data_IF_322449143627
#
_entry.id   IF_322449143627
#
_cell.length_a   1.000
_cell.length_b   1.000
_cell.length_c   1.000
_cell.angle_alpha   90.00
_cell.angle_beta   90.00
_cell.angle_gamma   90.00
#
_symmetry.space_group_name_H-M   'P 1'
#
loop_
_entity.id
_entity.type
_entity.pdbx_description
1 polymer ?
#
# COMPACT_ATOMS: atom_id res chain seq x y z
N UNK A 1 -1.33 0.52 4.77
CA UNK A 1 -1.43 -0.10 3.51
C UNK A 1 -0.88 0.57 2.46
N UNK A 2 -0.07 -0.16 1.65
CA UNK A 2 1.26 0.45 0.57
C UNK A 2 2.55 0.91 1.23
N UNK A 3 2.48 1.83 2.90
CA UNK A 3 3.80 2.49 2.70
C UNK A 3 5.12 1.25 3.17
N UNK A 4 5.03 0.28 3.25
CA UNK A 4 6.12 -0.28 3.75
C UNK A 4 5.70 -2.12 2.94
N UNK A 5 6.73 -2.54 2.81
CA UNK A 5 6.55 -3.96 2.85
C UNK A 5 5.71 -5.03 3.86
N UNK A 6 4.54 -5.75 3.55
CA UNK A 6 3.89 -6.61 4.56
C UNK A 6 3.68 -7.85 3.77
N UNK A 7 3.68 -9.06 4.46
CA UNK A 7 3.27 -10.18 4.26
C UNK A 7 2.46 -11.12 5.20
N UNK A 8 1.35 -11.21 5.16
CA UNK A 8 0.15 -11.89 6.04
C UNK A 8 -1.05 -12.14 5.28
N UNK A 9 -1.34 -13.40 5.70
CA UNK A 9 -2.91 -13.55 5.10
C UNK A 9 -3.94 -13.05 5.42
N UNK A 10 -4.53 -12.28 4.13
CA UNK A 10 -5.74 -11.44 4.60
C UNK A 10 -6.59 -11.81 3.89
N UNK A 11 -7.22 -12.54 3.23
CA UNK A 11 -7.90 -13.04 2.61
C UNK A 11 -7.83 -14.62 1.90
N UNK A 12 -8.80 -15.14 1.71
CA UNK A 12 -8.65 -16.33 0.78
C UNK A 12 -9.92 -16.82 0.34
N UNK A 13 -10.28 -17.46 -1.01
CA UNK A 13 -10.93 -17.68 -1.78
C UNK A 13 -11.03 -19.01 -2.25
N UNK A 14 -11.80 -20.15 -2.23
CA UNK A 14 -11.62 -21.16 -2.65
C UNK A 14 -11.86 -21.13 -4.29
N UNK A 15 -11.46 -22.28 -4.29
CA UNK A 15 -12.32 -23.02 -6.38
C UNK A 15 -13.33 -23.22 -5.96
N UNK A 16 -14.09 -23.53 -6.89
CA UNK A 16 -15.40 -24.16 -6.57
C UNK A 16 -15.25 -25.54 -6.37
N UNK A 17 -14.38 -26.49 -6.40
CA UNK A 17 -13.91 -27.58 -6.33
C UNK A 17 -13.84 -27.99 -5.08
N UNK A 18 -13.09 -26.76 -4.56
CA UNK A 18 -12.77 -26.85 -3.03
C UNK A 18 -10.89 -27.35 -2.70
N UNK A 19 -10.92 -27.82 -3.66
CA UNK A 19 -9.32 -28.08 -4.00
C UNK A 19 -8.14 -27.48 -3.77
N UNK A 20 -8.43 -26.16 -4.32
CA UNK A 20 -7.47 -25.09 -4.50
C UNK A 20 -7.73 -23.89 -3.58
N UNK A 21 -7.04 -23.24 -2.63
CA UNK A 21 -7.67 -22.00 -2.29
C UNK A 21 -5.87 -21.01 -2.65
N UNK A 22 -6.93 -20.06 -2.59
CA UNK A 22 -6.26 -18.54 -3.17
C UNK A 22 -6.09 -17.42 -1.89
N UNK A 23 -5.01 -17.34 -1.90
CA UNK A 23 -4.66 -16.99 -0.35
C UNK A 23 -4.09 -15.17 -0.33
N UNK A 24 -4.56 -14.21 -0.16
CA UNK A 24 -4.19 -12.76 -0.78
C UNK A 24 -3.05 -12.70 0.79
N UNK A 25 -1.56 -12.44 0.06
CA UNK A 25 -0.89 -12.07 1.21
C UNK A 25 0.10 -10.73 1.33
N UNK A 26 -0.49 -9.66 0.53
CA UNK A 26 0.07 -8.34 0.39
C UNK A 26 0.80 -8.52 -0.60
N UNK A 27 2.54 -8.00 -0.31
CA UNK A 27 3.11 -7.65 -1.06
C UNK A 27 3.77 -8.81 -1.49
N UNK A 28 3.64 -10.20 -1.12
CA UNK A 28 3.64 -12.31 -1.21
C UNK A 28 3.16 -11.95 -2.57
N UNK A 29 1.88 -11.28 -2.65
CA UNK A 29 1.32 -11.81 -3.80
C UNK A 29 0.00 -12.51 -3.64
N UNK A 30 -0.72 -13.32 -4.16
CA UNK A 30 -1.95 -14.40 -3.65
C UNK A 30 -0.89 -15.45 -4.13
N UNK A 31 -1.38 -16.72 -2.81
CA UNK A 31 -0.60 -17.66 -3.10
C UNK A 31 -2.07 -18.98 -2.79
N UNK A 32 -1.24 -19.84 -3.87
CA UNK A 32 -2.24 -20.89 -4.55
C UNK A 32 -2.15 -22.03 -3.59
N UNK A 33 -2.92 -22.01 -2.93
CA UNK A 33 -2.20 -23.75 -2.40
C UNK A 33 -3.39 -24.62 -3.03
N UNK A 34 -2.70 -26.11 -2.96
CA UNK A 34 -3.63 -27.65 -2.92
C UNK A 34 -3.94 -27.89 -1.58
N UNK A 35 -5.54 -28.14 -1.44
CA UNK A 35 -5.96 -28.37 -0.13
C UNK A 35 -6.48 -30.21 -0.52
N UNK A 36 -6.04 -30.99 -1.97
CA UNK A 36 -6.59 -32.55 -1.83
C UNK A 36 -6.03 -33.06 -0.16
N UNK A 37 -5.05 -32.38 0.46
CA UNK A 37 -4.69 -32.99 1.65
C UNK A 37 -4.82 -31.71 2.69
N UNK A 38 -5.93 -31.36 3.59
CA UNK A 38 -5.85 -30.42 4.20
C UNK A 38 -5.19 -30.63 5.67
N UNK A 39 -4.95 -31.46 5.61
CA UNK A 39 -3.96 -31.56 7.08
C UNK A 39 -2.33 -31.08 6.34
N UNK A 40 -1.78 -31.10 5.06
CA UNK A 40 -0.65 -30.69 4.76
C UNK A 40 -1.07 -29.94 3.24
N UNK A 41 -1.56 -28.75 3.09
CA UNK A 41 -1.38 -27.49 2.27
C UNK A 41 0.07 -27.29 1.81
N UNK A 42 0.10 -27.60 0.26
CA UNK A 42 0.70 -27.31 -0.19
C UNK A 42 1.13 -26.33 -1.36
N UNK A 43 2.08 -25.47 -1.84
CA UNK A 43 1.65 -24.32 -2.63
C UNK A 43 2.36 -24.47 -3.77
N UNK A 44 1.55 -23.99 -4.76
CA UNK A 44 1.85 -24.71 -6.15
C UNK A 44 2.04 -23.69 -6.52
N UNK A 45 1.71 -22.47 -7.03
CA UNK A 45 1.81 -21.16 -7.55
C UNK A 45 1.77 -19.85 -6.51
N UNK A 46 2.35 -18.62 -7.29
CA UNK A 46 2.40 -17.67 -6.88
C UNK A 46 1.95 -16.45 -7.48
N UNK A 47 1.11 -15.21 -7.68
CA UNK A 47 1.58 -13.96 -8.20
C UNK A 47 2.76 -13.59 -8.16
N UNK A 48 3.15 -13.10 -8.99
CA UNK A 48 4.33 -12.42 -9.19
C UNK A 48 4.61 -10.75 -9.49
N UNK A 49 4.60 -9.65 -8.69
CA UNK A 49 4.82 -8.46 -9.08
C UNK A 49 5.78 -8.07 -9.65
N UNK A 50 5.62 -7.03 -10.64
CA UNK A 50 6.33 -6.20 -11.57
C UNK A 50 7.75 -5.81 -10.36
N UNK A 51 9.01 -5.88 -10.88
CA UNK A 51 9.68 -5.32 -9.82
C UNK A 51 9.61 -3.65 -9.21
N UNK A 52 8.94 -3.24 -9.62
CA UNK A 52 8.76 -1.65 -8.91
C UNK A 52 6.91 -1.63 -8.82
N UNK A 53 6.13 -2.61 -8.39
CA UNK A 53 4.77 -2.62 -8.21
C UNK A 53 4.69 -2.33 -6.98
N UNK A 54 4.18 -1.52 -6.15
CA UNK A 54 4.04 -1.49 -4.41
C UNK A 54 3.80 -2.90 -3.69
N UNK A 55 2.40 -3.59 -4.22
CA UNK A 55 2.12 -5.09 -3.94
C UNK A 55 0.61 -4.67 -3.40
N UNK A 56 0.48 -5.21 -2.48
CA UNK A 56 -0.90 -4.80 -1.74
C UNK A 56 -2.36 -6.25 -2.01
N UNK A 57 -1.90 -7.23 -2.27
CA UNK A 57 -2.89 -8.13 -2.74
C UNK A 57 -3.66 -8.47 -1.56
N UNK A 58 -4.86 -7.79 -1.47
CA UNK A 58 -6.38 -7.86 -0.89
C UNK A 58 -7.01 -8.79 -1.19
N UNK A 59 -7.40 -9.27 -2.22
CA UNK A 59 -8.65 -9.97 -2.59
C UNK A 59 -8.03 -10.52 -3.94
N UNK A 60 -8.30 -11.75 -4.17
CA UNK A 60 -8.86 -12.37 -5.50
C UNK A 60 -9.91 -13.11 -5.87
N UNK A 61 -10.51 -12.83 -7.20
CA UNK A 61 -11.60 -13.91 -7.68
C UNK A 61 -10.42 -14.57 -9.18
N UNK A 62 -10.60 -16.03 -8.84
CA UNK A 62 -10.74 -16.90 -9.92
C UNK A 62 -11.88 -16.51 -11.77
N UNK A 63 -11.20 -16.88 -12.38
CA UNK A 63 -12.42 -16.71 -13.23
C UNK A 63 -11.14 -17.07 -14.85
N UNK A 64 -12.62 -17.63 -15.90
CA UNK A 64 -11.86 -18.58 -17.19
C UNK A 64 -12.38 -17.30 -18.12
N UNK A 65 -11.01 -16.86 -19.18
CA UNK A 65 -11.17 -16.47 -20.38
C UNK A 65 -10.16 -16.93 -21.38
N UNK A 66 -11.01 -16.61 -22.51
CA UNK A 66 -10.05 -17.12 -23.65
C UNK A 66 -9.53 -18.26 -23.70
N UNK A 67 -9.82 -19.30 -23.25
CA UNK A 67 -9.56 -20.88 -22.84
C UNK A 67 -8.40 -20.91 -21.48
N UNK A 68 -8.32 -20.10 -20.81
CA UNK A 68 -7.24 -20.06 -19.51
C UNK A 68 -7.87 -19.82 -18.67
N UNK A 69 -7.31 -20.70 -17.39
CA UNK A 69 -7.30 -20.07 -15.89
C UNK A 69 -6.63 -18.69 -15.71
N UNK A 70 -7.44 -17.46 -14.92
CA UNK A 70 -6.85 -16.68 -14.51
C UNK A 70 -7.73 -15.76 -13.11
N UNK A 71 -6.51 -15.01 -12.72
CA UNK A 71 -6.47 -14.25 -11.31
C UNK A 71 -7.31 -13.47 -11.67
N UNK A 72 -7.98 -12.73 -10.98
CA UNK A 72 -8.27 -10.97 -11.02
C UNK A 72 -8.05 -10.68 -9.03
N UNK A 73 -6.68 -10.16 -9.06
CA UNK A 73 -5.90 -9.41 -7.73
C UNK A 73 -6.75 -8.19 -7.61
N UNK A 74 -7.21 -7.89 -6.62
CA UNK A 74 -7.28 -6.51 -6.14
C UNK A 74 -6.34 -6.28 -5.27
N UNK A 75 -5.63 -4.73 -5.62
CA UNK A 75 -4.80 -3.91 -5.20
C UNK A 75 -4.55 -3.01 -3.97
N UNK A 76 -5.09 -3.34 -2.86
CA UNK A 76 -5.54 -2.44 -1.94
C UNK A 76 -4.56 -1.71 -1.03
N UNK A 77 -4.43 -0.70 -2.29
CA UNK A 77 -3.25 0.48 -1.50
C UNK A 77 -4.20 2.21 -1.62
N UNK A 78 -3.90 2.59 -0.06
CA UNK A 78 -4.34 3.83 0.27
C UNK A 78 -3.18 4.97 0.27
N UNK A 79 -2.06 4.38 0.19
CA UNK A 79 -0.74 5.45 0.45
C UNK A 79 -0.21 5.35 -0.61
N UNK A 80 0.40 6.89 -1.52
CA UNK A 80 0.90 7.62 -2.41
C UNK A 80 2.53 6.75 -2.23
N UNK A 81 2.80 6.97 -0.86
CA UNK A 81 4.07 6.20 -0.63
C UNK A 81 4.55 4.79 -0.81
N UNK A 82 5.37 4.36 -1.68
CA UNK A 82 6.06 3.19 -1.79
C UNK A 82 7.52 3.01 -0.53
N UNK A 83 7.81 2.36 -0.70
CA UNK A 83 9.64 1.87 0.10
C UNK A 83 10.48 2.56 -0.79
N UNK A 84 11.12 3.54 0.09
CA UNK A 84 12.17 4.66 -1.06
C UNK A 84 13.36 3.44 -1.10
N UNK A 85 13.46 3.46 -2.10
CA UNK A 85 14.85 3.29 -2.98
C UNK A 85 15.94 3.79 -2.25
N UNK A 86 17.17 3.06 -1.65
CA UNK A 86 18.43 3.47 -0.88
C UNK A 86 19.53 2.83 -2.04
N UNK A 87 19.98 4.10 -2.56
CA UNK A 87 21.06 3.66 -3.67
C UNK A 87 22.81 4.40 -3.19
N UNK A 88 23.06 3.77 -2.40
CA UNK A 88 24.91 3.78 -1.76
C UNK A 88 25.71 3.03 -3.32
N UNK A 89 26.58 3.86 -3.17
CA UNK A 89 27.79 3.38 -4.15
C UNK A 89 28.46 2.23 -3.59
N UNK A 90 28.68 1.11 -4.60
CA UNK A 90 29.01 0.02 -3.71
C UNK A 90 28.50 -0.99 -3.21
N UNK A 91 27.08 -1.17 -2.85
CA UNK A 91 26.36 -1.61 -2.09
C UNK A 91 25.11 -1.92 -3.11
N UNK A 92 24.71 -3.21 -2.21
CA UNK A 92 23.49 -3.94 -3.18
C UNK A 92 22.00 -2.48 -2.94
N UNK A 93 20.63 -2.34 -3.58
CA UNK A 93 19.82 -1.76 -3.11
C UNK A 93 19.02 -2.07 -2.32
N UNK A 94 19.04 -1.23 -1.26
CA UNK A 94 18.13 -1.38 0.10
C UNK A 94 17.26 -0.50 -0.03
N UNK A 95 16.22 -0.87 0.80
CA UNK A 95 14.69 -0.13 0.96
C UNK A 95 14.59 0.59 2.15
N UNK A 96 13.93 1.78 2.62
CA UNK A 96 13.58 2.56 3.54
C UNK A 96 11.85 2.40 4.17
N UNK A 97 11.76 2.52 4.94
CA UNK A 97 10.38 3.31 5.36
C UNK A 97 9.88 4.69 5.53
N UNK A 98 8.30 5.35 4.85
CA UNK A 98 8.41 6.32 5.27
C UNK A 98 8.25 7.04 6.29
N UNK A 99 8.20 8.27 6.72
CA UNK A 99 7.21 8.69 7.98
C UNK A 99 6.25 9.70 7.46
N UNK A 100 4.72 8.93 7.52
CA UNK A 100 3.53 9.25 7.46
C UNK A 100 2.98 10.89 7.44
N UNK A 101 3.91 11.44 8.85
CA UNK A 101 4.23 12.93 9.27
C UNK A 101 5.18 13.76 8.26
N UNK A 102 6.12 13.21 8.02
CA UNK A 102 6.55 14.16 7.04
C UNK A 102 6.32 14.17 5.65
N UNK A 103 7.10 15.25 4.89
CA UNK A 103 6.83 15.41 3.75
C UNK A 103 7.46 13.97 2.81
N UNK A 104 6.54 13.30 2.10
CA UNK A 104 6.97 11.97 0.84
C UNK A 104 7.83 12.66 0.13
N UNK A 105 8.64 11.77 -0.10
CA UNK A 105 9.97 11.67 -1.04
C UNK A 105 9.36 11.97 -2.08
N UNK A 106 8.46 11.26 -2.89
CA UNK A 106 7.97 11.58 -3.87
C UNK A 106 7.38 12.89 -4.33
N UNK A 107 6.64 13.55 -3.37
CA UNK A 107 6.90 15.04 -4.10
C UNK A 107 8.25 15.22 -4.13
N UNK A 108 9.35 15.27 -3.51
CA UNK A 108 10.57 15.68 -3.94
C UNK A 108 10.85 16.07 -5.46
N UNK A 109 11.76 16.99 -5.92
CA UNK A 109 12.18 17.22 -7.50
C UNK A 109 12.93 15.70 -8.19
N UNK A 110 12.29 15.51 -9.10
CA UNK A 110 12.48 14.29 -9.90
C UNK A 110 12.28 12.75 -8.60
N UNK A 111 11.37 13.00 -7.85
CA UNK A 111 11.35 11.97 -6.73
C UNK A 111 12.72 11.54 -6.13
N UNK A 112 13.51 12.26 -5.68
CA UNK A 112 14.48 11.99 -5.17
C UNK A 112 15.34 12.94 -4.36
N UNK A 113 15.93 12.41 -3.68
CA UNK A 113 17.07 13.28 -2.65
C UNK A 113 18.65 12.72 -2.88
N UNK A 114 19.46 13.73 -3.42
CA UNK A 114 20.73 13.02 -3.61
C UNK A 114 21.64 14.25 -2.54
N UNK A 115 22.38 13.45 -1.82
CA UNK A 115 22.97 14.74 -1.08
C UNK A 115 24.56 13.96 -0.02
N UNK A 116 25.17 14.76 0.45
CA UNK A 116 26.56 13.80 1.67
C UNK A 116 25.39 13.56 2.64
N UNK A 117 26.21 13.00 3.00
CA UNK A 117 25.61 12.02 4.79
C UNK A 117 26.42 12.62 5.64
N UNK A 118 25.78 13.08 6.36
CA UNK A 118 26.00 13.41 8.10
C UNK A 118 25.68 12.72 9.26
N UNK A 119 26.50 11.90 9.90
CA UNK A 119 26.12 11.14 11.11
C UNK A 119 26.91 12.30 12.47
N UNK A 120 25.63 12.52 13.51
CA UNK A 120 26.05 13.18 14.64
C UNK A 120 27.12 12.05 15.67
N UNK A 121 28.06 13.27 16.45
CA UNK A 121 28.51 12.02 17.14
C UNK A 121 28.04 11.54 18.17
N UNK A 122 26.60 11.70 18.58
CA UNK A 122 25.81 11.21 19.19
C UNK A 122 23.97 10.52 18.70
N UNK A 123 23.38 10.90 19.19
CA UNK A 123 21.77 10.39 18.60
C UNK A 123 21.34 12.00 18.13
N UNK A 124 21.99 13.09 18.30
CA UNK A 124 21.31 13.95 17.49
C UNK A 124 20.41 14.42 17.83
N UNK A 125 20.57 14.02 19.54
CA UNK A 125 19.43 15.09 20.15
C UNK A 125 19.81 16.39 20.91
N UNK A 126 20.68 17.01 20.40
CA UNK A 126 21.34 18.36 20.99
C UNK A 126 22.20 18.92 18.77
N UNK A 127 22.47 20.38 18.79
CA UNK A 127 23.31 21.08 18.19
C UNK A 127 24.45 20.45 18.71
N UNK A 128 24.93 20.51 19.47
CA UNK A 128 26.44 19.70 19.81
C UNK A 128 26.59 18.50 19.71
N UNK A 129 26.25 17.67 19.66
CA UNK A 129 25.97 16.30 19.28
C UNK A 129 26.25 16.48 17.32
N UNK A 130 26.00 17.46 16.76
CA UNK A 130 26.77 17.81 15.21
C UNK A 130 27.82 17.89 15.54
N UNK A 131 28.13 18.94 16.21
CA UNK A 131 29.65 19.76 16.66
C UNK A 131 30.07 20.74 15.48
N UNK A 132 30.60 20.87 14.42
CA UNK A 132 31.78 21.42 13.78
C UNK A 132 31.05 21.23 12.21
N UNK A 133 30.73 19.79 12.43
CA UNK A 133 29.52 19.53 10.80
C UNK A 133 28.95 20.00 10.26
N UNK A 134 29.28 20.83 9.16
CA UNK A 134 28.28 21.44 8.02
C UNK A 134 26.85 20.28 7.88
N UNK A 135 25.87 21.02 8.26
CA UNK A 135 24.50 19.94 7.72
C UNK A 135 23.79 20.29 6.59
N UNK A 136 23.70 21.63 6.18
CA UNK A 136 23.37 22.43 4.92
C UNK A 136 23.41 21.39 3.82
N UNK A 137 21.79 21.71 3.40
CA UNK A 137 21.98 20.71 2.29
C UNK A 137 22.53 18.81 2.20
N UNK A 138 22.54 18.75 3.93
CA UNK A 138 23.07 17.35 3.31
C UNK A 138 21.86 16.15 3.74
N UNK A 139 21.56 15.20 3.96
CA UNK A 139 20.76 13.94 4.26
C UNK A 139 22.02 13.57 6.05
N UNK A 140 21.05 13.79 6.85
CA UNK A 140 21.34 13.35 8.37
C UNK A 140 20.36 11.85 8.87
N UNK A 141 22.05 11.53 8.70
CA UNK A 141 21.63 9.82 9.28
C UNK A 141 21.60 10.24 11.13
N UNK A 142 20.34 9.57 11.77
CA UNK A 142 20.75 9.57 13.34
C UNK A 142 20.21 8.42 14.03
N UNK A 143 21.44 7.69 14.79
CA UNK A 143 20.31 6.60 15.47
C UNK A 143 19.47 6.61 16.29
N UNK A 144 18.39 5.89 16.33
CA UNK A 144 17.26 5.76 17.09
C UNK A 144 16.91 4.45 17.76
N UNK A 145 17.61 4.40 18.95
CA UNK A 145 16.75 3.29 18.99
C UNK A 145 15.23 2.94 20.05
N UNK A 146 14.78 1.67 19.31
CA UNK A 146 13.66 1.37 19.60
C UNK A 146 12.92 -0.04 20.75
N UNK A 147 13.63 0.43 21.85
CA UNK A 147 13.42 -0.41 23.21
C UNK A 147 12.18 -1.38 23.38
N UNK A 148 11.18 -1.15 22.61
CA UNK A 148 10.07 -1.47 23.37
C UNK A 148 9.66 -2.72 23.10
N UNK A 149 9.98 -3.43 22.47
CA UNK A 149 9.98 -5.23 22.22
C UNK A 149 11.11 -5.87 22.20
N UNK A 150 12.19 -4.84 22.93
CA UNK A 150 13.58 -5.91 23.18
C UNK A 150 13.76 -6.22 24.53
N UNK A 151 14.20 -7.75 24.31
CA UNK A 151 13.92 -8.32 25.68
C UNK A 151 16.11 -8.79 25.30
N UNK A 152 16.66 -8.44 26.24
CA UNK A 152 16.76 -7.46 27.42
C UNK A 152 16.68 -6.44 26.79
N UNK A 153 16.14 -4.91 27.57
CA UNK A 153 15.93 -3.81 26.47
C UNK A 153 17.65 -3.28 26.19
N UNK A 154 17.32 -2.81 25.04
CA UNK A 154 18.36 -1.69 24.64
C UNK A 154 18.34 -0.47 25.57
N UNK A 155 19.74 0.01 25.68
CA UNK A 155 19.55 1.75 26.57
C UNK A 155 18.25 2.52 25.93
N UNK A 156 18.16 3.13 27.17
CA UNK A 156 16.81 4.25 26.58
C UNK A 156 17.53 5.30 26.08
N UNK A 157 16.53 5.71 24.67
CA UNK A 157 17.08 6.89 23.87
C UNK A 157 17.11 8.25 24.69
N UNK A 158 18.43 8.77 23.94
CA UNK A 158 18.35 10.27 25.37
C UNK A 158 17.31 11.07 24.46
N UNK A 159 16.78 11.24 23.31
CA UNK A 159 15.78 12.18 23.16
C UNK A 159 14.86 10.87 22.46
N UNK A 160 13.45 11.58 21.62
CA UNK A 160 12.47 10.95 20.91
C UNK A 160 12.55 11.55 19.64
N UNK A 161 12.26 11.09 18.33
CA UNK A 161 12.38 10.63 16.87
C UNK A 161 12.57 12.55 16.52
N UNK A 162 10.48 12.96 16.88
CA UNK A 162 10.26 14.88 16.50
C UNK A 162 11.69 15.29 16.97
N UNK A 163 12.15 15.20 18.17
CA UNK A 163 13.78 16.04 18.74
C UNK A 163 14.78 15.71 17.70
N UNK A 164 15.12 14.27 17.20
CA UNK A 164 16.26 14.48 16.28
C UNK A 164 15.90 14.97 14.96
N UNK A 165 14.81 15.00 14.43
CA UNK A 165 14.44 15.36 13.35
C UNK A 165 14.04 17.02 12.94
N UNK A 166 13.87 17.65 13.98
CA UNK A 166 13.79 19.20 14.50
C UNK A 166 15.04 19.85 14.42
N UNK A 167 16.06 19.29 14.99
CA UNK A 167 17.22 19.75 15.10
C UNK A 167 17.83 19.26 13.80
N UNK A 168 18.29 18.09 13.44
CA UNK A 168 18.32 17.80 11.30
C UNK A 168 18.07 19.16 10.77
N UNK A 169 16.72 19.39 11.06
CA UNK A 169 15.86 20.70 9.90
C UNK A 169 16.81 21.90 10.01
N UNK A 170 16.79 21.96 11.44
CA UNK A 170 17.23 23.59 11.19
C UNK A 170 18.31 23.56 11.24
N UNK A 171 19.46 22.92 11.57
CA UNK A 171 20.78 22.74 11.15
C UNK A 171 20.78 22.72 9.42
N UNK A 172 20.12 23.03 8.79
CA UNK A 172 20.05 22.73 7.05
C UNK A 172 19.93 21.40 6.49
N UNK A 173 19.70 20.67 6.86
CA UNK A 173 19.03 18.84 6.71
C UNK A 173 18.56 19.39 5.64
N UNK A 174 18.43 18.38 4.54
CA UNK A 174 17.60 18.02 3.28
C UNK A 174 16.69 17.11 3.21
N UNK A 175 17.04 15.82 3.94
CA UNK A 175 16.12 14.63 4.93
C UNK A 175 16.61 14.31 6.14
N UNK A 176 16.35 13.47 6.42
CA UNK A 176 16.31 13.10 7.82
C UNK A 176 15.78 11.28 7.50
N UNK A 177 16.84 10.73 8.00
CA UNK A 177 17.24 8.91 7.91
C UNK A 177 17.96 8.39 9.34
N UNK A 178 16.93 7.52 9.90
CA UNK A 178 17.05 7.07 10.90
C UNK A 178 17.68 5.91 11.07
N UNK A 179 18.53 5.61 11.41
CA UNK A 179 19.01 4.66 12.00
C UNK A 179 18.49 3.89 12.79
N UNK A 180 17.28 2.58 12.00
CA UNK A 180 16.80 2.09 13.27
C UNK A 180 17.53 0.80 13.67
N UNK A 181 17.77 1.26 15.36
CA UNK A 181 18.47 0.02 16.48
C UNK A 181 17.45 -0.79 16.61
N UNK A 182 16.75 -1.64 16.76
CA UNK A 182 15.86 -2.62 17.07
C UNK A 182 16.53 -4.38 17.03
N UNK A 183 15.72 -5.38 17.78
CA UNK A 183 15.68 -6.59 17.79
C UNK A 183 14.78 -7.32 16.70
N UNK A 184 14.31 -7.10 17.37
CA UNK A 184 13.01 -7.69 17.13
C UNK A 184 11.24 -6.89 16.58
N UNK A 185 11.81 -5.64 15.53
CA UNK A 185 10.74 -4.80 15.35
C UNK A 185 11.06 -4.14 13.70
N UNK A 186 10.07 -4.15 12.88
CA UNK A 186 10.32 -3.04 12.00
C UNK A 186 9.13 -1.68 11.81
N UNK A 187 9.30 -0.85 12.00
CA UNK A 187 9.01 0.37 12.30
C UNK A 187 7.94 0.85 11.32
N UNK A 188 6.63 0.58 11.91
CA UNK A 188 5.35 0.34 11.51
C UNK A 188 4.97 1.96 11.91
N UNK A 189 4.84 2.67 12.43
CA UNK A 189 4.44 4.35 13.07
C UNK A 189 4.89 4.75 14.20
N UNK A 190 5.21 6.16 14.01
CA UNK A 190 5.94 6.80 14.86
C UNK A 190 5.28 7.92 14.76
N UNK A 191 5.23 9.09 16.13
CA UNK A 191 4.58 10.37 16.62
C UNK A 191 5.03 11.39 15.54
N UNK A 192 3.99 12.16 15.03
CA UNK A 192 3.85 12.97 13.65
C UNK A 192 5.30 13.52 14.14
N UNK A 193 6.23 13.96 13.17
CA UNK A 193 7.20 14.28 12.68
C UNK A 193 6.70 16.28 12.27
N UNK A 194 6.97 17.25 12.60
CA UNK A 194 6.29 18.75 12.45
C UNK A 194 7.72 19.15 11.72
N UNK A 195 8.31 18.67 10.58
CA UNK A 195 9.73 19.20 10.05
C UNK A 195 8.86 19.09 8.23
N UNK A 196 9.59 19.65 7.34
CA UNK A 196 9.24 20.30 6.05
C UNK A 196 10.27 19.44 4.74
N UNK A 197 10.77 18.20 5.95
CA UNK A 197 11.76 17.44 5.13
C UNK A 197 11.56 16.22 5.00
N UNK A 198 11.68 14.93 3.54
CA UNK A 198 11.40 13.83 4.04
C UNK A 198 12.39 13.37 5.14
N UNK A 199 11.48 12.07 5.66
CA UNK A 199 12.41 11.35 6.73
C UNK A 199 12.07 9.57 6.70
N UNK A 200 13.11 9.09 6.83
CA UNK A 200 12.86 7.60 6.38
C UNK A 200 13.69 6.58 7.12
N UNK A 201 13.24 5.82 7.28
CA UNK A 201 13.31 4.98 8.42
C UNK A 201 14.14 3.73 7.42
N UNK A 202 15.61 3.20 8.38
CA UNK A 202 16.38 2.33 7.55
C UNK A 202 17.08 1.81 8.11
N UNK A 203 17.42 0.18 8.21
CA UNK A 203 18.03 -0.83 9.00
C UNK A 203 19.44 -0.70 9.13
N UNK A 204 19.51 -1.12 10.43
CA UNK A 204 21.69 -0.62 10.84
C UNK A 204 22.56 -0.91 9.94
N UNK A 205 22.69 -1.77 9.22
CA UNK A 205 23.66 -2.13 7.98
C UNK A 205 23.43 -0.93 6.82
N UNK A 206 22.41 -0.86 6.48
CA UNK A 206 21.98 0.55 5.30
C UNK A 206 22.60 1.31 5.92
N UNK A 207 22.17 2.04 7.02
CA UNK A 207 22.46 3.59 7.56
C UNK A 207 24.35 3.26 7.91
N UNK A 208 24.76 2.14 7.87
CA UNK A 208 26.07 2.33 8.01
C UNK A 208 26.96 2.49 6.52
N UNK A 209 26.44 1.78 6.00
CA UNK A 209 26.99 1.94 4.26
C UNK A 209 26.42 3.28 4.01
N UNK A 210 25.19 3.76 4.47
CA UNK A 210 25.84 5.29 3.97
C UNK A 210 25.97 6.19 4.49
N UNK A 211 26.47 6.10 5.77
CA UNK A 211 27.53 6.80 6.71
C UNK A 211 28.84 6.42 6.21
N UNK A 212 29.61 5.38 6.09
CA UNK A 212 30.82 5.14 5.25
C UNK A 212 31.01 5.30 3.63
N UNK A 213 30.26 5.49 2.95
CA UNK A 213 30.19 6.31 1.79
C UNK A 213 29.87 7.71 1.85
N UNK A 214 29.79 8.12 2.55
CA UNK A 214 29.15 9.29 2.80
C UNK A 214 28.21 10.28 1.69
N UNK A 215 27.90 9.62 0.74
CA UNK A 215 27.06 10.32 0.02
C UNK A 215 25.96 9.55 -0.57
N UNK A 216 24.31 9.43 -0.95
CA UNK A 216 23.86 8.61 -1.25
C UNK A 216 22.19 9.53 -1.81
N UNK A 217 21.67 8.30 -2.69
CA UNK A 217 20.96 8.59 -3.21
C UNK A 217 19.30 8.01 -2.98
N UNK A 218 18.63 9.16 -2.12
CA UNK A 218 16.83 8.47 -1.38
C UNK A 218 16.05 8.49 -2.88
N UNK A 219 15.52 7.41 -3.34
CA UNK A 219 14.49 7.33 -4.35
C UNK A 219 12.97 7.04 -4.28
N UNK A 220 12.13 8.21 -4.29
CA UNK A 220 10.84 7.39 -4.40
C UNK A 220 10.50 6.56 -5.67
N UNK A 221 9.74 5.81 -6.14
CA UNK A 221 9.21 5.41 -6.99
C UNK A 221 7.62 6.30 -7.16
N UNK A 222 7.65 6.24 -8.65
CA UNK A 222 6.30 7.20 -9.05
C UNK A 222 5.31 6.31 -8.18
N UNK A 223 4.20 7.12 -7.49
CA UNK A 223 3.35 6.51 -6.47
C UNK A 223 2.40 5.57 -7.57
N UNK A 224 1.90 4.68 -7.27
CA UNK A 224 1.45 4.10 -8.12
C UNK A 224 0.56 2.73 -7.36
N UNK A 225 -1.17 3.15 -7.09
CA UNK A 225 -1.92 1.93 -6.20
C UNK A 225 -3.56 2.00 -6.69
N UNK A 226 -4.20 0.97 -6.25
CA UNK A 226 -5.46 0.92 -6.02
C UNK A 226 -6.10 -0.01 -7.86
N UNK A 227 -5.00 -0.37 -7.86
CA UNK A 227 -5.12 -1.20 -9.31
C UNK A 227 -6.14 -2.41 -9.27
N UNK A 228 -6.77 -2.55 -10.15
CA UNK A 228 -7.15 -4.81 -10.35
C UNK A 228 -5.99 -5.24 -11.66
N UNK A 229 -5.63 -6.06 -11.31
CA UNK A 229 -4.45 -6.99 -12.10
C UNK A 229 -5.00 -8.01 -12.63
N UNK A 230 -4.55 -8.53 -14.05
CA UNK A 230 -4.64 -9.87 -14.24
C UNK A 230 -3.85 -10.77 -14.01
N UNK A 231 -3.48 -11.27 -13.72
CA UNK A 231 -2.64 -12.86 -13.25
C UNK A 231 -2.91 -14.23 -14.24
N UNK A 232 -1.64 -14.82 -15.29
CA UNK A 232 -2.00 -16.56 -15.61
C UNK A 232 -2.43 -17.01 -14.26
N UNK A 233 -3.40 -18.20 -13.70
CA UNK A 233 -3.08 -18.78 -12.89
C UNK A 233 -2.15 -20.20 -12.34
N UNK A 234 -2.13 -20.58 -13.92
CA UNK A 234 -0.78 -21.92 -13.72
C UNK A 234 0.29 -21.30 -13.62
N UNK A 235 0.69 -19.80 -13.90
CA UNK A 235 2.28 -19.41 -14.10
C UNK A 235 2.43 -18.31 -12.90
N UNK A 236 1.72 -17.74 -12.22
CA UNK A 236 1.42 -16.24 -11.62
C UNK A 236 2.37 -15.00 -12.43
N UNK A 237 2.24 -15.38 -13.92
CA UNK A 237 2.93 -14.30 -14.45
C UNK A 237 1.37 -13.20 -14.56
N UNK A 238 1.73 -11.78 -14.50
CA UNK A 238 0.90 -10.76 -14.70
C UNK A 238 0.84 -10.50 -16.32
N UNK A 239 -1.08 -10.97 -16.43
CA UNK A 239 -0.94 -10.71 -17.77
C UNK A 239 -1.44 -9.45 -18.14
N UNK A 240 -2.42 -8.59 -17.40
CA UNK A 240 -2.77 -6.96 -17.88
C UNK A 240 -2.69 -6.53 -16.51
N UNK A 241 -3.49 -5.56 -16.42
CA UNK A 241 -3.84 -4.40 -15.25
C UNK A 241 -5.15 -3.33 -15.62
N UNK A 242 -5.66 -2.90 -14.87
CA UNK A 242 -6.85 -1.51 -15.42
C UNK A 242 -6.41 -0.77 -13.67
N UNK A 243 -7.15 0.63 -13.91
CA UNK A 243 -6.22 1.55 -13.33
C UNK A 243 -7.00 3.10 -13.71
N UNK A 244 -7.39 2.79 -14.63
CA UNK A 244 -7.82 4.13 -15.19
C UNK A 244 -9.29 4.66 -14.51
N UNK A 245 -8.99 4.52 -13.46
CA UNK A 245 -10.35 5.41 -12.92
C UNK A 245 -9.96 7.01 -12.35
N UNK A 246 -11.01 7.87 -12.18
CA UNK A 246 -10.86 9.34 -11.69
C UNK A 246 -10.59 9.04 -10.41
N UNK A 247 -8.95 9.66 -10.57
CA UNK A 247 -8.42 10.11 -9.07
C UNK A 247 -7.36 9.05 -8.73
N UNK A 248 -7.38 7.61 -8.78
CA UNK A 248 -6.61 6.67 -9.27
C UNK A 248 -5.32 7.12 -9.24
N UNK A 249 -4.08 6.85 -8.52
CA UNK A 249 -2.70 7.70 -8.66
C UNK A 249 -2.57 9.13 -8.44
N UNK A 250 -3.56 10.08 -8.14
CA UNK A 250 -3.31 11.68 -7.74
C UNK A 250 -3.79 11.78 -6.59
N UNK A 251 -5.25 11.19 -5.81
CA UNK A 251 -5.39 11.50 -4.66
C UNK A 251 -5.00 10.69 -3.43
N UNK A 252 -4.02 10.60 -3.09
CA UNK A 252 -3.31 10.21 -1.84
C UNK A 252 -3.85 11.06 -0.41
N UNK A 253 -4.73 10.30 -0.16
CA UNK A 253 -5.05 10.42 1.67
C UNK A 253 -5.95 10.27 2.12
N UNK A 254 -5.98 9.38 3.50
CA UNK A 254 -6.85 9.33 4.62
C UNK A 254 -7.94 8.24 4.43
N UNK A 255 -8.42 7.07 3.19
CA UNK A 255 -9.19 6.15 3.55
C UNK A 255 -9.54 6.14 5.37
N UNK A 256 -10.40 6.31 5.40
CA UNK A 256 -11.02 6.39 6.92
C UNK A 256 -10.62 7.50 7.57
N UNK A 257 -9.76 8.35 7.21
CA UNK A 257 -9.47 9.79 7.60
C UNK A 257 -10.72 10.41 8.89
N UNK A 258 -10.93 10.42 9.50
CA UNK A 258 -12.19 11.18 10.04
C UNK A 258 -12.02 12.19 10.61
N UNK A 259 -11.04 13.33 9.98
CA UNK A 259 -11.04 14.60 10.12
C UNK A 259 -10.87 15.27 8.51
N UNK A 260 -11.56 14.49 7.94
CA UNK A 260 -12.15 15.33 6.03
C UNK A 260 -10.86 14.80 5.08
N UNK A 261 -11.15 13.25 4.81
CA UNK A 261 -11.13 12.46 3.50
C UNK A 261 -11.81 13.04 2.30
N UNK A 262 -10.83 13.41 1.17
CA UNK A 262 -11.44 13.76 -0.11
C UNK A 262 -12.26 12.58 -1.08
N UNK A 263 -12.23 11.56 -0.06
CA UNK A 263 -12.18 9.97 -1.02
C UNK A 263 -11.58 9.17 -0.48
N UNK A 264 -11.81 7.68 -0.89
CA UNK A 264 -10.90 6.52 -0.79
C UNK A 264 -10.57 6.19 -2.33
N UNK A 265 -10.07 5.87 -3.19
CA UNK A 265 -9.79 5.63 -4.74
C UNK A 265 -8.91 4.91 -4.45
N UNK A 266 -9.27 3.34 -4.00
CA UNK A 266 -8.88 2.15 -4.20
C UNK A 266 -9.42 1.20 -4.58
N UNK A 267 -9.32 0.05 -4.95
CA UNK A 267 -10.00 -1.08 -5.16
C UNK A 267 -9.99 -2.04 -3.68
N UNK A 268 -11.28 -2.82 -3.46
CA UNK A 268 -11.11 -3.41 -2.33
C UNK A 268 -11.69 -5.41 -2.79
N UNK A 269 -13.14 -5.33 -3.20
CA UNK A 269 -13.44 -6.50 -3.25
C UNK A 269 -14.32 -7.03 -4.64
N UNK A 270 -13.72 -7.80 -5.61
CA UNK A 270 -14.79 -8.13 -6.85
C UNK A 270 -15.12 -9.08 -6.65
N UNK A 271 -16.32 -9.37 -7.58
CA UNK A 271 -16.93 -10.73 -8.32
C UNK A 271 -17.02 -10.60 -9.55
N UNK A 272 -17.17 -11.91 -9.92
CA UNK A 272 -16.94 -12.15 -12.03
C UNK A 272 -18.85 -13.10 -12.14
N UNK A 273 -19.36 -12.06 -12.80
CA UNK A 273 -20.32 -13.06 -13.39
C UNK A 273 -20.07 -13.08 -14.73
N UNK A 274 -19.99 -14.62 -15.45
CA UNK A 274 -19.84 -14.64 -17.34
C UNK A 274 -18.36 -13.90 -17.33
N UNK A 275 -18.39 -13.03 -18.69
CA UNK A 275 -17.36 -11.87 -18.84
C UNK A 275 -17.46 -10.86 -18.22
N UNK A 276 -18.13 -10.43 -17.00
CA UNK A 276 -18.09 -8.89 -16.31
C UNK A 276 -17.51 -9.22 -15.03
N UNK A 277 -16.72 -8.27 -14.46
CA UNK A 277 -16.40 -8.27 -12.86
C UNK A 277 -17.14 -6.68 -12.52
N UNK A 278 -17.23 -7.32 -11.38
CA UNK A 278 -18.18 -5.78 -10.71
C UNK A 278 -17.24 -5.74 -9.45
N UNK A 279 -16.26 -4.31 -9.23
CA UNK A 279 -15.52 -4.15 -8.29
C UNK A 279 -15.57 -3.39 -7.35
N UNK A 280 -15.40 -3.33 -6.06
CA UNK A 280 -15.51 -2.80 -5.19
C UNK A 280 -14.53 -1.53 -5.04
N UNK A 281 -14.73 -0.43 -5.59
CA UNK A 281 -13.62 1.02 -5.43
C UNK A 281 -13.71 2.04 -4.58
N UNK A 282 -14.50 1.50 -3.97
CA UNK A 282 -14.29 2.55 -2.41
C UNK A 282 -15.34 3.86 -2.76
N UNK A 283 -14.58 4.98 -3.11
CA UNK A 283 -15.22 6.51 -3.44
C UNK A 283 -15.62 6.92 -5.08
N UNK A 284 -15.20 5.35 -5.94
CA UNK A 284 -15.03 4.99 -7.11
C UNK A 284 -16.77 4.24 -7.05
N UNK A 285 -17.23 3.82 -6.11
CA UNK A 285 -18.48 3.25 -5.83
C UNK A 285 -18.38 1.77 -6.52
N UNK A 286 -19.33 0.88 -7.07
CA UNK A 286 -19.01 -0.77 -7.80
C UNK A 286 -18.77 0.20 -9.71
N UNK A 287 -17.54 -0.28 -9.63
CA UNK A 287 -17.42 -0.09 -11.27
C UNK A 287 -17.35 -2.05 -12.08
N UNK A 288 -17.79 -1.72 -12.71
CA UNK A 288 -18.14 -2.94 -13.60
C UNK A 288 -17.45 -2.80 -15.37
N UNK A 289 -16.67 -4.00 -15.13
CA UNK A 289 -15.21 -3.81 -16.15
C UNK A 289 -16.12 -5.09 -17.45
N UNK A 290 -15.71 -5.25 -18.35
CA UNK A 290 -15.87 -5.92 -19.40
C UNK A 290 -14.21 -6.77 -19.24
N UNK A 291 -14.06 -8.09 -19.16
CA UNK A 291 -13.20 -8.99 -18.86
C UNK A 291 -12.65 -10.15 -19.91
N UNK A 292 -13.54 -10.23 -21.14
CA UNK A 292 -13.46 -10.66 -21.99
C UNK A 292 -12.42 -10.95 -22.81
N UNK A 293 -11.35 -9.92 -23.02
CA UNK A 293 -10.27 -9.89 -23.44
C UNK A 293 -9.29 -9.89 -21.76
N UNK A 294 -8.78 -11.01 -21.66
CA UNK A 294 -7.96 -10.65 -20.00
C UNK A 294 -6.49 -9.66 -20.67
N UNK A 295 -5.98 -9.48 -21.87
CA UNK A 295 -4.88 -8.58 -22.16
C UNK A 295 -4.96 -6.82 -21.65
N UNK A 296 -6.72 -6.76 -22.02
CA UNK A 296 -7.33 -5.23 -21.59
C UNK A 296 -8.57 -5.24 -21.17
N UNK A 297 -8.56 -5.26 -19.37
CA UNK A 297 -10.19 -4.76 -19.22
C UNK A 297 -10.49 -3.86 -19.22
N UNK A 298 -12.11 -3.51 -19.55
CA UNK A 298 -12.24 -2.17 -19.98
C UNK A 298 -13.75 -1.71 -19.39
N UNK A 299 -13.75 -0.65 -18.20
CA UNK A 299 -15.45 -0.19 -18.01
C UNK A 299 -15.97 -0.02 -18.52
N UNK A 300 -17.36 -0.56 -18.19
CA UNK A 300 -18.69 -0.48 -19.05
C UNK A 300 -19.57 0.15 -18.39
N UNK A 301 -19.37 0.24 -17.08
CA UNK A 301 -20.52 0.69 -15.98
C UNK A 301 -19.99 1.42 -14.91
N UNK A 302 -21.04 2.09 -14.26
CA UNK A 302 -20.62 2.81 -12.88
C UNK A 302 -21.96 2.52 -11.55
N UNK A 303 -21.77 2.65 -10.44
CA UNK A 303 -22.65 2.85 -9.63
C UNK A 303 -21.72 3.25 -8.18
N UNK A 304 -22.41 4.70 -7.82
CA UNK A 304 -21.63 5.53 -6.65
C UNK A 304 -22.99 5.88 -5.88
N UNK A 305 -23.10 5.07 -4.76
CA UNK A 305 -24.08 5.72 -3.59
C UNK A 305 -23.86 7.04 -3.78
N UNK A 306 -25.17 7.65 -3.46
CA UNK A 306 -25.12 9.45 -3.06
C UNK A 306 -24.74 9.57 -2.18
N UNK A 307 -24.01 10.70 -1.37
CA UNK A 307 -23.44 11.31 -0.39
C UNK A 307 -24.79 11.09 0.33
N UNK A 308 -25.26 10.79 1.62
CA UNK A 308 -26.24 10.77 2.30
C UNK A 308 -25.69 11.15 3.63
N UNK A 309 -26.29 12.66 4.16
CA UNK A 309 -26.01 13.38 5.50
C UNK A 309 -27.13 12.61 6.31
N UNK A 310 -27.81 11.90 6.64
CA UNK A 310 -28.54 11.46 7.30
C UNK A 310 -28.79 9.84 7.77
N UNK A 311 -27.40 8.94 7.24
CA UNK A 311 -27.92 7.56 8.38
C UNK A 311 -26.64 7.82 9.28
N UNK A 312 -27.00 7.90 10.56
CA UNK A 312 -26.20 7.39 11.78
C UNK A 312 -25.68 5.99 11.89
N UNK A 313 -25.00 5.86 11.17
CA UNK A 313 -24.75 4.32 11.02
C UNK A 313 -23.46 4.62 12.71
N UNK A 314 -23.06 3.63 13.85
CA UNK A 314 -22.32 3.41 14.65
C UNK A 314 -21.08 4.07 13.94
N UNK A 315 -20.45 3.47 12.80
CA UNK A 315 -19.31 3.83 11.82
C UNK A 315 -19.46 5.14 11.19
N UNK A 316 -20.64 6.21 11.38
CA UNK A 316 -20.10 7.30 10.85
C UNK A 316 -20.32 8.50 11.83
N UNK A 317 -20.21 7.73 12.98
CA UNK A 317 -20.17 8.53 14.15
C UNK A 317 -18.60 8.80 14.13
N UNK A 318 -18.16 7.67 13.66
CA UNK A 318 -16.13 7.89 13.37
C UNK A 318 -15.91 7.87 12.45
N UNK A 319 -16.48 7.69 10.98
CA UNK A 319 -16.15 8.32 9.54
C UNK A 319 -16.79 9.47 9.29
N UNK A 320 -17.13 10.12 9.67
CA UNK A 320 -17.98 11.59 9.47
C UNK A 320 -18.74 11.25 8.01
N UNK A 321 -18.98 12.45 7.75
CA UNK A 321 -19.22 12.60 6.41
C UNK A 321 -18.39 12.71 5.38
N UNK A 322 -18.74 12.52 3.84
CA UNK A 322 -17.93 12.01 3.12
C UNK A 322 -18.44 11.31 1.83
N UNK A 323 -17.71 11.28 0.85
CA UNK A 323 -18.27 10.69 -0.50
C UNK A 323 -18.53 9.28 -0.45
N UNK A 324 -18.66 7.93 -1.34
CA UNK A 324 -18.86 6.24 -0.99
C UNK A 324 -17.90 6.37 -0.45
N UNK A 325 -18.04 5.15 0.42
CA UNK A 325 -17.07 4.17 0.82
C UNK A 325 -17.39 2.54 0.80
N UNK A 326 -17.75 2.20 -0.19
CA UNK A 326 -18.10 0.89 -1.01
C UNK A 326 -17.07 -0.12 -0.83
N UNK A 327 -17.07 -0.76 0.18
CA UNK A 327 -16.55 -1.80 0.77
C UNK A 327 -16.84 -3.36 0.24
N UNK A 328 -17.72 -3.62 -0.10
CA UNK A 328 -18.54 -5.09 -0.69
C UNK A 328 -19.10 -4.83 -2.27
N UNK A 329 -18.86 -5.66 -1.96
CA UNK A 329 -20.08 -6.13 -3.64
C UNK A 329 -20.36 -7.63 -3.70
N UNK A 330 -21.53 -8.43 -3.83
CA UNK A 330 -21.70 -9.54 -4.47
C UNK A 330 -22.77 -9.65 -5.19
N UNK A 331 -22.51 -11.02 -5.93
CA UNK A 331 -23.45 -10.97 -6.72
C UNK A 331 -24.55 -12.34 -6.62
N UNK A 332 -26.14 -11.98 -6.90
CA UNK A 332 -27.10 -13.09 -6.61
C UNK A 332 -26.80 -13.83 -8.34
N UNK A 333 -26.15 -14.93 -8.10
CA UNK A 333 -26.31 -15.57 -9.46
C UNK A 333 -27.83 -16.31 -10.08
N UNK A 334 -28.78 -16.06 -9.56
CA UNK A 334 -29.91 -16.37 -10.33
C UNK A 334 -30.05 -15.44 -10.92
N UNK A 335 -30.51 -14.02 -10.30
CA UNK A 335 -31.07 -12.66 -10.47
C UNK A 335 -30.05 -11.53 -11.53
N UNK A 336 -28.98 -12.26 -10.87
CA UNK A 336 -27.32 -10.76 -12.09
C UNK A 336 -27.73 -9.67 -10.72
N UNK A 337 -28.60 -9.86 -9.59
CA UNK A 337 -28.74 -8.96 -8.83
C UNK A 337 -27.20 -8.39 -7.92
N UNK A 338 -26.32 -7.12 -8.11
CA UNK A 338 -25.28 -7.07 -7.44
C UNK A 338 -26.12 -6.18 -5.66
N UNK A 339 -25.46 -6.77 -4.89
CA UNK A 339 -25.64 -6.42 -3.50
C UNK A 339 -24.10 -5.35 -3.05
N UNK A 340 -24.52 -4.34 -2.84
CA UNK A 340 -23.47 -3.47 -2.55
C UNK A 340 -23.70 -2.96 -1.02
N UNK A 341 -22.40 -3.18 -0.05
CA UNK A 341 -21.92 -2.56 1.09
C UNK A 341 -21.51 -1.10 0.82
N UNK A 342 -22.10 -0.29 1.02
CA UNK A 342 -21.48 1.04 1.58
C UNK A 342 -21.37 1.48 2.95
N UNK A 343 -20.08 1.36 3.94
CA UNK A 343 -19.92 1.68 5.08
C UNK A 343 -20.83 2.80 5.31
N UNK A 344 -21.45 4.04 4.24
CA UNK A 344 -22.08 5.14 5.10
C UNK A 344 -23.51 5.15 4.94
N UNK A 345 -23.84 4.74 3.99
CA UNK A 345 -25.46 4.45 3.53
C UNK A 345 -25.76 3.71 3.39
N UNK A 346 -24.98 2.14 3.97
CA UNK A 346 -25.29 0.71 3.85
C UNK A 346 -25.84 -0.28 2.63
N UNK A 347 -26.89 -0.55 2.73
CA UNK A 347 -26.86 -1.93 1.39
C UNK A 347 -27.71 -1.34 0.48
N UNK A 348 -27.52 -1.42 -0.94
CA UNK A 348 -27.40 -1.12 -2.12
C UNK A 348 -27.91 -2.15 -2.53
N UNK A 349 -29.05 -2.41 -3.56
CA UNK A 349 -29.40 -3.45 -4.57
C UNK A 349 -29.44 -2.74 -5.65
N UNK A 350 -28.02 -3.40 -6.43
CA UNK A 350 -28.16 -2.91 -8.12
C UNK A 350 -28.43 -3.81 -9.28
N UNK A 351 -29.06 -3.41 -10.41
CA UNK A 351 -28.87 -3.99 -11.64
C UNK A 351 -28.23 -3.41 -13.32
N UNK A 352 -27.33 -4.95 -13.08
CA UNK A 352 -26.29 -4.80 -14.21
C UNK A 352 -27.59 -3.53 -15.43
N UNK A 353 -26.59 -2.75 -16.42
CA UNK A 353 -27.94 -3.10 -17.45
C UNK A 353 -27.26 -2.54 -18.49
N UNK A 354 -27.26 -2.60 -19.99
CA UNK A 354 -26.75 -2.30 -20.66
C UNK A 354 -25.41 -3.04 -21.28
N UNK A 355 -23.94 -2.27 -21.37
CA UNK A 355 -22.87 -2.87 -21.50
C UNK A 355 -22.07 -3.64 -19.97
N UNK A 356 -22.81 -2.78 -19.38
CA UNK A 356 -23.04 -3.86 -17.02
C UNK A 356 -22.98 -5.01 -17.34
N UNK A 357 -24.40 -5.62 -17.79
CA UNK A 357 -24.47 -6.89 -17.92
C UNK A 357 -23.95 -7.84 -18.58
N UNK A 358 -23.78 -9.33 -17.94
CA UNK A 358 -23.24 -10.14 -18.79
C UNK A 358 -23.87 -10.66 -19.82
N UNK A 359 -22.73 -10.90 -20.76
CA UNK A 359 -23.55 -11.78 -21.65
C UNK A 359 -24.13 -13.16 -21.50
N UNK A 360 -25.49 -13.40 -22.02
CA UNK A 360 -25.94 -14.75 -21.88
C UNK A 360 -24.66 -16.22 -22.34
#
# INVERSE_FOLDING_TARGET
MGSFAATFAHSARFAEDGRLAYVSYWDLGVVTLDLTDVAHPTEVVRTVYPARADGDAHSVVPYSAGGRELLLQNDEDWDPRSPPRIRIRGHPTAFGAESRSAPALYLAPNHRVAARVVRPRSEGCSVEDYGARDVVGAIAVVRTYLTLFDDPPLPAPSCGQRRQDRIAERLGAVAVVHDVISRTMSPQEWRGTDVEVPVVFVHHDTARAMVEVGRVRLIAPRPSWGFLRVFDAATGVQVSRYDDLPHVHRLGTGCLSLSGSTGCFSIHNTEVNGDRAYSSWYSNGVVALDISDPAGPTMVGQFVPPTNPRHGSFLNRFLGKGPALVWGVAIDPDSGLLYVSDMRTGLWIVRPTGPAAPTE
#
